data_IF_808900985019
#
_entry.id   IF_808900985019
#
_cell.length_a   1.000
_cell.length_b   1.000
_cell.length_c   1.000
_cell.angle_alpha   90.00
_cell.angle_beta   90.00
_cell.angle_gamma   90.00
#
_symmetry.space_group_name_H-M   'P 1'
#
loop_
_entity.id
_entity.type
_entity.pdbx_description
1 polymer ?
#
# COMPACT_ATOMS: atom_id res chain seq x y z
N UNK A 1 -3.90 31.69 -5.23
CA UNK A 1 -4.34 30.48 -6.25
C UNK A 1 -5.48 30.00 -5.70
N UNK A 2 -5.26 29.04 -4.84
CA UNK A 2 -6.40 28.29 -3.61
C UNK A 2 -8.06 28.54 -3.91
N UNK A 3 -7.99 29.82 -3.64
CA UNK A 3 -9.61 30.67 -3.64
C UNK A 3 -10.03 31.05 -4.59
N UNK A 4 -9.05 31.69 -5.89
CA UNK A 4 -9.21 31.30 -7.08
C UNK A 4 -10.31 30.00 -8.02
N UNK A 5 -9.44 29.03 -7.33
CA UNK A 5 -9.85 27.95 -7.94
C UNK A 5 -11.22 27.37 -7.15
N UNK A 6 -11.75 28.07 -5.92
CA UNK A 6 -12.90 28.01 -5.55
C UNK A 6 -13.93 28.51 -5.89
N UNK A 7 -13.58 29.64 -6.51
CA UNK A 7 -15.06 30.53 -6.95
C UNK A 7 -14.85 29.81 -8.26
N UNK A 8 -14.06 29.44 -9.19
CA UNK A 8 -13.97 29.17 -10.47
C UNK A 8 -14.69 27.50 -10.72
N UNK A 9 -14.56 26.77 -9.64
CA UNK A 9 -15.59 25.48 -9.52
C UNK A 9 -16.29 25.07 -8.17
N UNK A 10 -16.22 25.91 -7.57
CA UNK A 10 -17.95 26.14 -6.68
C UNK A 10 -17.54 25.38 -5.38
N UNK A 11 -15.79 24.80 -5.64
CA UNK A 11 -15.34 24.13 -4.26
C UNK A 11 -15.16 22.91 -4.21
N UNK A 12 -15.44 22.26 -6.21
CA UNK A 12 -15.31 21.69 -6.15
C UNK A 12 -13.76 20.82 -6.75
N UNK A 13 -12.77 21.98 -7.07
CA UNK A 13 -11.28 21.50 -7.38
C UNK A 13 -10.72 20.19 -6.71
N UNK A 14 -10.97 20.03 -5.36
CA UNK A 14 -10.37 18.93 -4.92
C UNK A 14 -10.57 17.41 -5.47
N UNK A 15 -11.86 17.34 -6.01
CA UNK A 15 -12.29 16.13 -6.86
C UNK A 15 -11.45 15.91 -8.33
N UNK A 16 -11.13 17.54 -8.74
CA UNK A 16 -10.73 17.20 -10.09
C UNK A 16 -9.42 16.75 -9.91
N UNK A 17 -8.51 17.37 -8.71
CA UNK A 17 -7.11 16.60 -8.42
C UNK A 17 -6.96 15.51 -8.13
N UNK A 18 -8.27 14.50 -7.58
CA UNK A 18 -8.28 13.74 -7.28
C UNK A 18 -8.15 12.50 -8.50
N UNK A 19 -9.10 13.05 -9.37
CA UNK A 19 -9.54 12.31 -10.37
C UNK A 19 -7.91 12.84 -11.25
N UNK A 20 -7.55 14.07 -11.74
CA UNK A 20 -6.49 13.88 -12.24
C UNK A 20 -5.04 12.98 -12.02
N UNK A 21 -4.44 13.30 -10.29
CA UNK A 21 -3.36 13.09 -9.69
C UNK A 21 -3.87 11.19 -9.20
N UNK A 22 -5.03 10.86 -8.82
CA UNK A 22 -5.33 10.05 -8.15
C UNK A 22 -5.95 8.90 -8.87
N UNK A 23 -6.88 8.91 -9.50
CA UNK A 23 -7.33 8.09 -10.66
C UNK A 23 -6.75 7.88 -11.89
N UNK A 24 -6.56 9.10 -12.75
CA UNK A 24 -6.06 8.60 -14.13
C UNK A 24 -4.60 8.11 -13.88
N UNK A 25 -3.66 8.13 -13.42
CA UNK A 25 -2.19 8.04 -13.72
C UNK A 25 -2.74 6.71 -13.84
N UNK A 26 -3.35 6.08 -12.63
CA UNK A 26 -3.40 4.31 -11.92
C UNK A 26 -4.30 3.65 -12.76
N UNK A 27 -5.35 4.23 -13.92
CA UNK A 27 -6.22 3.79 -14.62
C UNK A 27 -5.66 3.73 -15.83
N UNK A 28 -4.78 4.82 -16.56
CA UNK A 28 -4.15 4.50 -17.42
C UNK A 28 -2.85 3.57 -17.72
N UNK A 29 -2.42 3.27 -16.54
CA UNK A 29 -1.47 2.05 -16.54
C UNK A 29 -1.91 0.74 -16.54
N UNK A 30 -3.09 0.46 -15.92
CA UNK A 30 -3.89 -0.39 -15.72
C UNK A 30 -4.53 -0.81 -16.80
N UNK A 31 -5.30 -0.41 -18.09
CA UNK A 31 -6.00 -0.15 -19.19
C UNK A 31 -4.41 -0.83 -20.15
N UNK A 32 -3.48 0.02 -19.80
CA UNK A 32 -2.12 -0.41 -21.22
C UNK A 32 -1.64 -1.94 -20.47
N UNK A 33 -1.66 -1.83 -19.67
CA UNK A 33 -1.17 -3.68 -19.08
C UNK A 33 -2.06 -4.97 -19.39
N UNK A 34 -3.56 -4.20 -19.92
CA UNK A 34 -4.63 -5.36 -20.13
C UNK A 34 -4.24 -5.25 -21.83
N UNK A 35 -4.10 -4.00 -22.40
CA UNK A 35 -3.63 -4.61 -24.27
C UNK A 35 -2.54 -4.77 -24.38
N UNK A 36 -1.44 -4.77 -23.50
CA UNK A 36 0.37 -5.21 -23.56
C UNK A 36 0.02 -6.70 -23.11
N UNK A 37 -0.68 -7.20 -22.35
CA UNK A 37 -0.86 -8.59 -22.32
C UNK A 37 -1.75 -9.45 -23.02
N UNK A 38 -2.38 -9.05 -23.98
CA UNK A 38 -3.20 -9.69 -24.80
C UNK A 38 -2.44 -10.97 -25.15
N UNK A 39 -3.39 -12.17 -25.77
CA UNK A 39 -2.49 -12.90 -26.56
C UNK A 39 -0.70 -13.69 -25.73
N UNK A 40 -0.58 -13.05 -24.47
CA UNK A 40 0.38 -13.74 -24.02
C UNK A 40 -0.14 -14.96 -23.04
N UNK A 41 0.56 -16.08 -23.34
CA UNK A 41 0.35 -16.93 -22.02
C UNK A 41 0.70 -16.58 -20.88
N UNK A 42 -0.53 -16.50 -19.68
CA UNK A 42 -0.69 -16.51 -17.90
C UNK A 42 1.27 -16.93 -17.65
N UNK A 43 1.56 -18.38 -18.32
CA UNK A 43 2.34 -19.53 -17.91
C UNK A 43 3.68 -18.55 -18.30
N UNK A 44 3.97 -18.09 -19.24
CA UNK A 44 4.79 -17.09 -20.30
C UNK A 44 6.29 -16.74 -19.19
N UNK A 45 7.38 -17.18 -19.28
CA UNK A 45 8.59 -16.95 -18.61
C UNK A 45 8.85 -15.87 -18.23
N UNK A 46 8.47 -14.92 -18.69
CA UNK A 46 8.43 -13.42 -18.60
C UNK A 46 7.68 -12.93 -17.69
N UNK A 47 6.04 -13.62 -18.06
CA UNK A 47 5.32 -13.01 -16.92
C UNK A 47 5.38 -13.60 -15.11
N UNK A 48 5.95 -14.46 -15.32
CA UNK A 48 6.30 -15.27 -13.95
C UNK A 48 7.76 -14.23 -13.06
N UNK A 49 8.44 -13.80 -14.13
CA UNK A 49 9.45 -13.24 -13.97
C UNK A 49 8.96 -11.79 -13.45
N UNK A 50 8.18 -11.22 -14.04
CA UNK A 50 7.56 -9.97 -14.09
C UNK A 50 6.68 -10.21 -12.41
N UNK A 51 6.08 -10.75 -12.49
CA UNK A 51 5.29 -10.96 -11.12
C UNK A 51 6.47 -11.30 -9.72
N UNK A 52 7.13 -12.05 -10.31
CA UNK A 52 8.11 -12.39 -9.16
C UNK A 52 9.27 -10.65 -8.94
N UNK A 53 9.22 -10.14 -9.81
CA UNK A 53 9.96 -9.06 -9.48
C UNK A 53 9.24 -8.00 -9.04
N UNK A 54 7.66 -8.23 -9.01
CA UNK A 54 6.64 -6.77 -8.54
C UNK A 54 6.71 -7.43 -7.02
N UNK A 55 6.54 -8.40 -6.76
CA UNK A 55 6.77 -9.23 -5.64
C UNK A 55 7.58 -8.96 -4.24
N UNK A 56 8.51 -8.93 -5.15
CA UNK A 56 10.20 -8.76 -4.87
C UNK A 56 10.16 -7.11 -4.28
N UNK A 57 9.86 -6.22 -5.02
CA UNK A 57 9.98 -4.87 -4.87
C UNK A 57 8.96 -4.52 -4.14
N UNK A 58 7.43 -4.90 -3.77
CA UNK A 58 6.70 -4.56 -2.16
C UNK A 58 7.38 -5.34 -1.45
N UNK A 59 7.59 -6.26 -1.11
CA UNK A 59 8.83 -7.03 0.11
C UNK A 59 9.61 -6.30 0.54
N UNK A 60 10.73 -5.19 -0.76
CA UNK A 60 11.40 -4.56 -0.67
C UNK A 60 11.13 -3.62 0.38
N UNK A 61 9.95 -2.66 -0.06
CA UNK A 61 9.29 -1.36 0.15
C UNK A 61 8.80 -1.78 1.56
N UNK A 62 8.33 -3.02 1.92
CA UNK A 62 8.20 -3.08 3.17
C UNK A 62 8.97 -3.37 4.46
N UNK A 63 10.41 -3.94 3.79
CA UNK A 63 11.52 -3.83 4.32
C UNK A 63 12.36 -3.14 4.70
N UNK A 64 12.24 -1.64 4.20
CA UNK A 64 12.62 -0.45 3.80
C UNK A 64 11.86 0.13 5.25
N UNK A 65 10.79 0.13 5.11
CA UNK A 65 9.75 0.81 6.23
C UNK A 65 9.86 0.30 7.71
N UNK A 66 10.70 -1.39 7.38
CA UNK A 66 10.71 -1.63 9.16
C UNK A 66 12.35 -1.56 9.11
N UNK A 67 13.21 -1.34 8.28
CA UNK A 67 14.69 -1.31 8.75
C UNK A 67 14.73 0.47 8.97
N UNK A 68 14.74 1.22 8.29
CA UNK A 68 14.89 2.14 8.04
C UNK A 68 13.90 3.18 8.04
N UNK A 69 12.91 3.45 8.93
CA UNK A 69 11.48 3.96 9.44
C UNK A 69 11.50 5.55 8.88
N UNK A 70 10.34 6.17 8.49
CA UNK A 70 10.45 7.23 8.44
C UNK A 70 8.95 7.74 9.44
N UNK A 71 8.80 9.23 9.90
CA UNK A 71 7.73 9.56 10.07
C UNK A 71 7.51 8.88 11.51
N UNK A 72 6.07 8.86 11.37
CA UNK A 72 5.46 8.07 13.01
C UNK A 72 5.96 6.25 13.32
N UNK A 73 6.64 6.13 12.09
CA UNK A 73 6.61 4.82 12.53
C UNK A 73 8.63 4.68 13.22
N UNK A 74 9.01 5.76 12.70
CA UNK A 74 10.45 6.03 13.81
C UNK A 74 9.88 5.83 15.01
N UNK A 75 9.05 6.65 15.81
CA UNK A 75 9.13 5.91 17.59
C UNK A 75 8.58 4.44 17.49
N UNK A 76 8.60 3.21 16.76
CA UNK A 76 7.77 2.63 17.15
C UNK A 76 9.68 1.76 17.60
N UNK A 77 10.01 0.61 18.08
CA UNK A 77 10.97 -0.05 18.59
C UNK A 77 11.15 -1.37 17.01
N UNK A 78 12.42 -1.59 16.71
CA UNK A 78 12.31 -2.65 15.60
C UNK A 78 11.32 -3.93 15.81
N UNK A 79 11.63 -4.47 17.09
CA UNK A 79 10.88 -5.84 17.83
C UNK A 79 9.36 -5.81 17.43
N UNK A 80 9.00 -4.20 17.33
CA UNK A 80 7.55 -4.09 17.69
C UNK A 80 6.67 -4.04 15.87
N UNK A 81 7.57 -3.34 15.09
CA UNK A 81 7.46 -3.09 13.72
C UNK A 81 7.56 -4.48 13.27
N UNK A 82 8.30 -5.42 13.58
CA UNK A 82 8.37 -7.01 12.96
C UNK A 82 7.16 -8.09 14.27
N UNK A 83 6.85 -7.64 14.87
CA UNK A 83 5.83 -7.95 16.00
C UNK A 83 4.39 -7.61 15.04
N UNK A 84 4.28 -6.45 14.60
CA UNK A 84 3.20 -6.24 13.79
C UNK A 84 3.05 -6.91 12.02
N UNK A 85 3.85 -7.10 11.38
CA UNK A 85 4.62 -7.99 10.71
C UNK A 85 3.66 -9.49 10.87
N UNK A 86 4.87 -10.27 11.59
CA UNK A 86 4.40 -11.33 12.11
C UNK A 86 2.54 -11.36 12.51
N UNK A 87 1.94 -10.37 13.27
CA UNK A 87 0.68 -10.60 13.95
C UNK A 87 -0.62 -10.21 13.15
N UNK A 88 0.26 -9.61 11.88
CA UNK A 88 -1.10 -9.30 10.66
C UNK A 88 -0.91 -10.97 10.02
N UNK A 89 0.08 -11.74 9.28
CA UNK A 89 0.41 -13.12 9.01
C UNK A 89 -0.01 -13.84 10.10
N UNK A 90 -0.54 -14.37 11.29
CA UNK A 90 -0.80 -15.09 12.28
C UNK A 90 -2.77 -14.80 12.19
N UNK A 91 -2.90 -12.90 11.81
CA UNK A 91 -4.17 -12.56 11.89
C UNK A 91 -4.69 -13.27 10.76
N UNK A 92 -4.33 -13.03 9.64
CA UNK A 92 -4.83 -14.01 8.47
C UNK A 92 -4.89 -15.23 8.00
N UNK A 93 -4.05 -16.51 9.08
CA UNK A 93 -4.69 -17.28 9.24
C UNK A 93 -5.61 -18.04 10.12
N UNK A 94 -5.22 -16.91 11.42
CA UNK A 94 -6.75 -17.33 12.21
C UNK A 94 -7.98 -16.55 11.67
N UNK A 95 -8.36 -15.66 10.84
CA UNK A 95 -9.70 -15.06 10.24
C UNK A 95 -9.81 -15.93 8.77
N UNK A 96 -9.13 -17.27 8.99
CA UNK A 96 -9.58 -18.51 7.57
C UNK A 96 -9.31 -17.59 6.36
N UNK A 97 -7.67 -17.05 6.42
CA UNK A 97 -7.12 -16.88 5.08
C UNK A 97 -7.78 -14.93 4.66
N UNK A 98 -8.54 -14.51 5.59
CA UNK A 98 -9.13 -13.25 5.67
C UNK A 98 -8.36 -11.82 5.00
N UNK A 99 -7.81 -11.57 4.31
CA UNK A 99 -7.10 -10.16 4.39
C UNK A 99 -7.38 -9.45 4.94
N UNK A 100 -8.74 -8.67 5.20
CA UNK A 100 -8.82 -8.04 6.21
C UNK A 100 -8.21 -7.98 7.62
N UNK A 101 -9.17 -9.14 7.70
CA UNK A 101 -8.17 -10.31 9.27
C UNK A 101 -6.86 -9.99 9.79
N UNK A 102 -5.70 -9.97 8.79
CA UNK A 102 -4.51 -10.13 8.67
C UNK A 102 -4.28 -8.44 9.10
N UNK A 103 -4.82 -7.41 8.27
CA UNK A 103 -4.28 -6.37 8.18
C UNK A 103 -4.61 -5.44 9.62
N UNK A 104 -5.90 -5.86 10.22
CA UNK A 104 -6.66 -5.61 11.17
C UNK A 104 -5.77 -5.82 12.01
N UNK A 105 -5.28 -7.13 12.42
CA UNK A 105 -4.61 -7.47 13.79
C UNK A 105 -3.42 -6.98 13.51
N UNK A 106 -2.20 -6.51 12.45
CA UNK A 106 -1.29 -5.98 12.06
C UNK A 106 -1.55 -4.52 12.64
N UNK A 107 -2.42 -3.66 12.08
CA UNK A 107 -2.39 -2.38 12.66
C UNK A 107 -2.78 -2.24 13.99
N UNK A 108 -3.53 -3.26 14.41
CA UNK A 108 -3.61 -3.25 15.97
C UNK A 108 -2.72 -2.93 17.15
N UNK A 109 -1.72 -4.12 16.65
CA UNK A 109 -0.57 -4.24 17.22
C UNK A 109 0.46 -3.08 17.08
N UNK A 110 0.50 -2.79 15.62
CA UNK A 110 1.30 -1.33 15.45
C UNK A 110 0.86 -0.13 16.17
N UNK A 111 -0.03 0.07 16.02
CA UNK A 111 -0.74 1.39 16.30
C UNK A 111 -0.99 1.10 17.61
N UNK A 112 -1.57 0.02 18.55
CA UNK A 112 -0.59 0.16 19.93
C UNK A 112 0.77 -0.08 20.32
N UNK A 113 1.30 -0.58 19.78
CA UNK A 113 2.84 -0.05 19.85
C UNK A 113 3.57 1.63 19.40
N UNK A 114 2.82 1.75 18.67
CA UNK A 114 2.90 3.10 18.59
C UNK A 114 2.53 4.31 20.10
N UNK A 115 1.50 4.12 20.37
CA UNK A 115 0.71 4.88 21.49
C UNK A 115 1.63 4.18 22.83
N UNK A 116 1.89 3.19 22.93
CA UNK A 116 2.93 2.93 24.03
C UNK A 116 4.42 3.59 24.44
N UNK A 117 4.70 3.78 22.95
CA UNK A 117 6.49 4.54 22.78
C UNK A 117 6.25 5.66 22.29
N UNK A 118 4.88 6.51 21.75
CA UNK A 118 5.25 7.46 21.43
C UNK A 118 4.41 8.45 22.66
N UNK A 119 4.59 8.25 23.66
CA UNK A 119 4.30 9.19 25.22
C UNK A 119 5.57 9.30 25.67
#
# INVERSE_FOLDING_TARGET
MIAWLEHATGGLWPYFVVILFGFLPSEIWRWLAVFLARGIDENAEILVWVRAVASALLAGVVAKLILTPTGALATVPLVWRVGSLLAGVAGFYLARRSILGGVIAGEIVLIGAGLAFSG
#
